data_IF_641915144312
#
_entry.id   IF_641915144312
#
_cell.length_a   1.000
_cell.length_b   1.000
_cell.length_c   1.000
_cell.angle_alpha   90.00
_cell.angle_beta   90.00
_cell.angle_gamma   90.00
#
_symmetry.space_group_name_H-M   'P 1'
#
loop_
_entity.id
_entity.type
_entity.pdbx_description
1 polymer ?
#
# COMPACT_ATOMS: atom_id res chain seq x y z
N UNK A 1 27.89 46.86 -7.00
CA UNK A 1 27.37 45.45 -6.92
C UNK A 1 27.72 44.27 -5.90
N UNK A 2 26.89 44.19 -5.00
CA UNK A 2 27.08 42.98 -3.95
C UNK A 2 27.15 42.01 -4.99
N UNK A 3 28.51 41.02 -4.38
CA UNK A 3 28.88 39.31 -4.97
C UNK A 3 27.89 38.79 -4.06
N UNK A 4 26.71 38.52 -4.54
CA UNK A 4 25.85 37.13 -3.79
C UNK A 4 26.71 36.49 -3.62
N UNK A 5 27.10 35.84 -1.96
CA UNK A 5 27.87 34.73 -1.59
C UNK A 5 27.11 33.53 -2.25
N UNK A 6 27.39 32.98 -3.08
CA UNK A 6 27.16 31.20 -3.20
C UNK A 6 26.90 30.76 -2.05
N UNK A 7 25.86 30.17 -1.63
CA UNK A 7 25.90 29.73 -0.47
C UNK A 7 26.13 28.08 -0.60
N UNK A 8 26.01 27.59 0.49
CA UNK A 8 25.79 25.86 0.58
C UNK A 8 24.70 24.98 -0.91
N UNK A 9 24.80 24.20 -1.81
CA UNK A 9 23.83 23.94 -2.60
C UNK A 9 22.56 23.44 -1.80
N UNK A 10 21.34 23.26 -1.96
CA UNK A 10 20.47 22.87 -1.38
C UNK A 10 20.79 21.22 -1.18
N UNK A 11 20.57 20.53 -0.29
CA UNK A 11 20.95 18.97 -0.09
C UNK A 11 19.32 18.43 -0.06
N UNK A 12 19.10 17.51 -1.61
CA UNK A 12 18.26 16.54 -1.90
C UNK A 12 18.12 15.64 -1.23
N UNK A 13 19.16 15.14 -0.85
CA UNK A 13 19.40 13.58 -0.25
C UNK A 13 19.43 13.82 1.79
N UNK A 14 19.22 12.55 2.41
CA UNK A 14 19.60 12.46 3.86
C UNK A 14 20.67 11.30 4.09
N UNK A 15 22.20 12.26 4.48
CA UNK A 15 23.16 11.40 4.90
C UNK A 15 23.06 9.96 6.33
N UNK A 16 21.56 10.25 6.73
CA UNK A 16 20.84 9.36 7.75
C UNK A 16 19.93 8.49 7.12
N UNK A 17 19.69 7.22 7.80
CA UNK A 17 18.67 6.01 7.39
C UNK A 17 18.77 5.76 8.56
N UNK A 18 17.06 5.90 9.16
CA UNK A 18 16.56 4.73 10.03
C UNK A 18 17.06 3.16 9.96
N UNK A 19 17.60 3.00 10.70
CA UNK A 19 17.45 1.54 11.44
C UNK A 19 16.99 0.62 12.45
N UNK A 20 16.34 0.70 12.11
CA UNK A 20 14.91 -0.40 13.43
C UNK A 20 15.34 -1.38 13.62
N UNK A 21 15.45 -1.69 15.05
CA UNK A 21 15.56 -3.30 15.29
C UNK A 21 14.42 -4.47 15.30
N UNK A 22 13.16 -3.77 14.44
CA UNK A 22 12.16 -4.56 14.22
C UNK A 22 12.44 -5.00 13.00
N UNK A 23 12.77 -6.55 12.81
CA UNK A 23 12.66 -7.25 11.73
C UNK A 23 11.58 -7.38 10.80
N UNK A 24 11.56 -6.37 9.80
CA UNK A 24 10.37 -6.61 8.37
C UNK A 24 10.44 -7.78 7.85
N UNK A 25 8.66 -8.45 7.50
CA UNK A 25 9.18 -9.27 6.75
C UNK A 25 9.70 -9.83 5.32
N UNK A 26 9.78 -9.02 4.89
CA UNK A 26 10.95 -8.37 3.46
C UNK A 26 12.38 -9.18 4.06
N UNK A 27 12.85 -8.25 5.10
CA UNK A 27 14.26 -8.17 5.79
C UNK A 27 14.41 -10.07 5.93
N UNK A 28 13.38 -10.46 6.80
CA UNK A 28 13.49 -11.90 7.04
C UNK A 28 13.36 -12.92 6.22
N UNK A 29 12.61 -12.65 4.95
CA UNK A 29 12.28 -13.46 3.78
C UNK A 29 14.00 -13.56 3.49
N UNK A 30 14.67 -12.09 2.90
CA UNK A 30 15.74 -12.05 2.35
C UNK A 30 17.17 -12.95 2.94
N UNK A 31 17.28 -12.23 4.26
CA UNK A 31 18.46 -12.57 5.32
C UNK A 31 17.55 -14.79 5.22
N UNK A 32 16.72 -15.21 5.32
CA UNK A 32 16.21 -16.21 5.35
C UNK A 32 16.88 -17.20 3.81
N UNK A 33 16.56 -16.52 2.88
CA UNK A 33 17.40 -17.32 1.46
C UNK A 33 18.57 -17.16 1.64
N UNK A 34 19.07 -16.03 1.72
CA UNK A 34 20.27 -15.52 0.80
C UNK A 34 21.22 -15.50 2.67
N UNK A 35 21.14 -15.20 3.47
CA UNK A 35 21.71 -15.20 4.76
C UNK A 35 22.66 -13.68 5.00
N UNK A 36 23.66 -13.33 5.01
CA UNK A 36 24.28 -12.17 5.19
C UNK A 36 24.74 -11.21 3.83
N UNK A 37 24.10 -12.01 2.42
CA UNK A 37 24.15 -11.44 1.58
C UNK A 37 22.54 -10.33 1.46
N UNK A 38 21.44 -11.29 1.79
CA UNK A 38 20.03 -10.84 2.00
C UNK A 38 20.26 -9.69 2.41
N UNK A 39 21.00 -9.62 3.86
CA UNK A 39 20.97 -8.27 5.05
C UNK A 39 21.53 -7.42 4.30
N UNK A 40 22.92 -7.39 3.50
CA UNK A 40 23.11 -6.64 3.01
C UNK A 40 23.15 -5.92 1.99
N UNK A 41 21.96 -6.65 1.16
CA UNK A 41 20.99 -5.97 -0.26
C UNK A 41 20.26 -5.11 0.68
N UNK A 42 19.36 -5.81 1.32
CA UNK A 42 18.49 -4.86 1.81
C UNK A 42 18.85 -3.76 2.31
N UNK A 43 19.93 -3.65 3.24
CA UNK A 43 20.21 -2.44 3.93
C UNK A 43 20.73 -1.51 3.11
N UNK A 44 21.86 -1.26 2.32
CA UNK A 44 22.60 -0.88 1.08
C UNK A 44 21.72 -0.36 0.21
N UNK A 45 20.35 -1.38 -0.36
CA UNK A 45 19.87 -0.63 -1.29
C UNK A 45 18.54 0.70 -0.66
N UNK A 46 18.65 0.55 0.53
CA UNK A 46 17.97 1.53 1.55
C UNK A 46 18.96 2.96 1.78
N UNK A 47 20.16 2.46 2.27
CA UNK A 47 20.93 3.99 2.21
C UNK A 47 20.97 4.40 0.94
N UNK A 48 21.84 3.28 -0.46
CA UNK A 48 21.51 4.15 -1.73
C UNK A 48 20.35 4.94 -2.17
N UNK A 49 19.58 4.45 -1.55
CA UNK A 49 17.98 5.35 -1.91
C UNK A 49 17.78 6.51 -1.26
N UNK A 50 18.56 6.29 0.36
CA UNK A 50 18.03 7.91 1.14
C UNK A 50 19.46 8.55 0.69
N UNK A 51 20.54 8.56 0.64
CA UNK A 51 21.63 9.24 -0.30
C UNK A 51 21.53 9.84 -1.43
N UNK A 52 20.88 9.40 -2.21
CA UNK A 52 20.69 9.83 -3.51
C UNK A 52 19.02 11.24 -3.74
N UNK A 53 19.82 11.73 -4.42
CA UNK A 53 18.90 12.87 -4.73
C UNK A 53 17.57 12.97 -4.73
N UNK A 54 16.49 13.24 -4.38
CA UNK A 54 14.90 13.32 -3.86
C UNK A 54 14.40 12.05 -3.68
N UNK A 55 15.34 11.23 -3.12
CA UNK A 55 15.52 9.59 -2.66
C UNK A 55 15.11 9.00 -4.05
N UNK A 56 15.41 9.06 -5.10
CA UNK A 56 15.25 8.23 -6.11
C UNK A 56 16.41 8.11 -6.49
N UNK A 57 16.82 6.23 -7.26
CA UNK A 57 18.16 5.84 -7.86
C UNK A 57 17.26 5.74 -9.15
N UNK A 58 18.11 6.33 -10.13
CA UNK A 58 17.70 6.55 -11.37
C UNK A 58 18.95 5.29 -11.92
N UNK A 59 18.51 4.02 -12.71
CA UNK A 59 19.16 3.33 -13.29
C UNK A 59 19.63 3.66 -15.01
N UNK A 60 18.97 3.94 -15.63
CA UNK A 60 18.89 4.38 -17.33
C UNK A 60 20.13 4.80 -17.30
N UNK A 61 20.84 5.08 -17.29
CA UNK A 61 22.26 4.85 -17.82
C UNK A 61 23.13 4.15 -17.21
N UNK A 62 24.23 3.71 -18.11
CA UNK A 62 25.03 2.43 -17.69
C UNK A 62 26.11 3.29 -16.11
N UNK A 63 26.13 4.27 -15.84
CA UNK A 63 27.12 4.61 -15.38
C UNK A 63 26.17 4.69 -13.61
N UNK A 64 25.29 5.30 -13.58
CA UNK A 64 24.83 4.72 -12.35
C UNK A 64 24.23 3.30 -12.31
N UNK A 65 23.82 2.72 -12.84
CA UNK A 65 23.88 1.57 -13.37
C UNK A 65 24.86 0.51 -12.38
N UNK A 66 26.54 1.06 -12.82
CA UNK A 66 27.24 0.60 -12.07
C UNK A 66 27.49 0.84 -11.01
N UNK A 67 27.40 2.24 -10.55
CA UNK A 67 27.46 2.55 -9.52
C UNK A 67 26.58 2.30 -8.26
N UNK A 68 25.59 1.76 -9.39
CA UNK A 68 24.88 1.35 -8.04
C UNK A 68 25.61 -0.03 -7.66
N UNK A 69 25.35 -0.91 -9.00
CA UNK A 69 25.82 -2.17 -8.58
C UNK A 69 27.17 -2.41 -7.14
N UNK A 70 28.53 -1.38 -7.61
CA UNK A 70 29.36 -1.23 -6.75
C UNK A 70 29.14 -1.07 -5.93
N UNK A 71 28.05 -0.54 -5.16
CA UNK A 71 27.65 0.00 -4.07
C UNK A 71 26.88 -0.45 -3.02
N UNK A 72 26.02 -1.48 -4.07
CA UNK A 72 25.16 -2.40 -3.33
C UNK A 72 26.41 -3.82 -2.96
N UNK A 73 27.44 -3.64 -3.95
CA UNK A 73 28.28 -5.29 -3.65
C UNK A 73 27.91 -6.14 -3.14
N UNK A 74 27.08 -7.09 -4.29
CA UNK A 74 26.84 -8.51 -3.45
C UNK A 74 26.63 -9.55 -4.86
N UNK A 75 26.82 -10.33 -4.64
CA UNK A 75 26.64 -11.47 -6.25
C UNK A 75 25.57 -10.78 -6.74
N UNK A 76 24.93 -10.64 -8.15
CA UNK A 76 24.15 -10.16 -9.46
C UNK A 76 23.25 -10.55 -9.34
N UNK A 77 22.99 -11.89 -8.78
CA UNK A 77 21.98 -13.19 -9.04
C UNK A 77 20.84 -12.77 -7.63
N UNK A 78 21.70 -12.72 -6.38
CA UNK A 78 20.99 -12.00 -5.64
C UNK A 78 20.66 -10.79 -4.98
N UNK A 79 21.21 -9.98 -5.93
CA UNK A 79 20.63 -8.40 -5.68
C UNK A 79 19.44 -8.06 -6.54
N UNK A 80 19.47 -9.23 -8.11
CA UNK A 80 18.09 -8.89 -8.59
C UNK A 80 17.14 -9.68 -8.22
N UNK A 81 17.04 -10.98 -7.72
CA UNK A 81 16.24 -11.63 -6.71
C UNK A 81 15.60 -10.44 -5.73
N UNK A 82 16.44 -10.03 -5.31
CA UNK A 82 16.35 -9.35 -3.97
C UNK A 82 15.73 -8.59 -4.12
N UNK A 83 15.82 -7.74 -5.49
CA UNK A 83 15.01 -6.46 -6.01
C UNK A 83 13.74 -6.95 -6.57
N UNK A 84 13.46 -7.80 -7.34
CA UNK A 84 12.09 -8.58 -7.84
C UNK A 84 11.13 -8.78 -7.06
N UNK A 85 11.72 -9.57 -5.56
CA UNK A 85 11.34 -9.86 -4.46
C UNK A 85 10.23 -8.23 -3.77
N UNK A 86 11.15 -7.29 -3.72
CA UNK A 86 10.86 -6.01 -3.11
C UNK A 86 9.94 -5.12 -3.73
N UNK A 87 9.87 -5.71 -4.94
CA UNK A 87 9.07 -5.09 -6.09
C UNK A 87 7.44 -5.94 -6.11
N UNK A 88 7.70 -6.98 -6.10
CA UNK A 88 6.67 -8.04 -5.62
C UNK A 88 5.19 -7.52 -4.60
N UNK A 89 6.44 -7.46 -2.99
CA UNK A 89 6.31 -6.68 -1.87
C UNK A 89 5.63 -5.46 -2.09
N UNK A 90 5.86 -4.73 -2.74
CA UNK A 90 5.71 -3.18 -3.08
C UNK A 90 6.46 -2.02 -1.91
N UNK A 91 7.59 -3.09 -1.96
CA UNK A 91 8.76 -1.97 -0.92
C UNK A 91 9.22 -1.20 -1.72
N UNK A 92 9.37 -1.43 -3.08
CA UNK A 92 9.97 -0.63 -4.08
C UNK A 92 8.81 -0.64 -5.15
N UNK A 93 8.46 0.49 -5.38
CA UNK A 93 7.13 0.80 -6.88
C UNK A 93 7.69 0.11 -7.87
N UNK A 94 6.34 -0.25 -8.18
CA UNK A 94 6.58 -1.44 -9.92
C UNK A 94 6.25 -0.54 -10.74
N UNK A 95 5.71 0.72 -10.69
CA UNK A 95 5.63 1.73 -12.27
C UNK A 95 6.78 2.11 -12.18
N UNK A 96 7.32 2.56 -10.82
CA UNK A 96 9.22 3.75 -11.27
C UNK A 96 10.03 2.73 -11.26
N UNK A 97 9.88 0.85 -11.14
CA UNK A 97 10.75 0.07 -11.08
C UNK A 97 10.67 -0.52 -12.65
N UNK A 98 9.44 -0.12 -13.37
CA UNK A 98 8.88 -0.58 -15.08
C UNK A 98 10.11 0.28 -15.53
N UNK A 99 10.47 1.92 -15.21
CA UNK A 99 11.12 2.72 -15.59
C UNK A 99 12.52 2.74 -15.24
N UNK A 100 13.35 1.47 -14.82
CA UNK A 100 14.25 1.66 -14.26
C UNK A 100 15.01 2.58 -13.36
N UNK A 101 13.68 2.71 -12.34
CA UNK A 101 13.78 3.41 -11.24
C UNK A 101 13.32 3.32 -9.95
N UNK A 102 14.49 2.97 -9.06
CA UNK A 102 13.87 2.39 -7.28
C UNK A 102 13.64 3.36 -6.61
N UNK A 103 12.34 3.46 -6.06
CA UNK A 103 11.54 4.54 -5.32
C UNK A 103 10.79 3.80 -4.52
N UNK A 104 11.05 3.80 -2.75
CA UNK A 104 10.62 3.39 -1.72
C UNK A 104 9.48 4.07 -1.41
N UNK A 105 8.55 4.22 -1.20
CA UNK A 105 7.24 5.35 -0.60
C UNK A 105 7.71 5.32 0.96
N UNK A 106 7.49 4.39 1.24
CA UNK A 106 7.54 3.92 2.37
C UNK A 106 9.02 4.34 3.80
N UNK A 107 10.03 4.30 2.92
CA UNK A 107 11.22 4.61 3.33
C UNK A 107 11.52 6.39 3.25
N UNK A 108 10.62 6.89 2.05
CA UNK A 108 10.52 8.43 2.17
C UNK A 108 9.90 8.75 2.82
N UNK A 109 8.46 7.87 3.31
CA UNK A 109 7.68 8.72 4.73
C UNK A 109 8.87 8.96 5.88
N UNK A 110 9.68 7.51 6.07
CA UNK A 110 10.38 7.50 7.46
C UNK A 110 11.27 9.03 7.36
N UNK A 111 12.10 9.82 6.39
CA UNK A 111 12.70 10.73 6.09
C UNK A 111 12.26 11.80 6.46
N UNK A 112 10.76 11.89 6.55
CA UNK A 112 10.15 13.37 7.11
C UNK A 112 10.81 14.08 7.77
N UNK A 113 11.30 13.58 9.21
CA UNK A 113 12.19 14.25 10.01
C UNK A 113 13.30 15.35 9.40
N UNK A 114 14.01 14.47 8.77
CA UNK A 114 14.79 14.74 7.93
C UNK A 114 14.77 16.19 6.63
N UNK A 115 13.41 15.99 6.49
CA UNK A 115 13.22 17.43 5.62
C UNK A 115 12.08 18.77 5.86
N UNK A 116 11.60 18.03 7.46
CA UNK A 116 11.46 18.98 8.22
C UNK A 116 11.98 20.76 8.13
N UNK A 117 13.16 21.11 8.01
CA UNK A 117 13.51 21.95 8.15
C UNK A 117 14.15 22.84 6.65
N UNK A 118 13.98 21.74 5.55
CA UNK A 118 14.21 22.72 4.29
C UNK A 118 12.99 23.21 3.52
N UNK A 119 13.34 24.26 2.84
CA UNK A 119 12.41 24.91 2.22
C UNK A 119 11.61 24.00 0.74
N UNK A 120 12.12 23.04 1.07
CA UNK A 120 11.12 22.11 0.08
C UNK A 120 10.07 20.92 0.69
N UNK A 121 8.99 20.29 0.01
CA UNK A 121 8.37 19.20 0.67
C UNK A 121 9.41 17.91 0.38
N UNK A 122 8.86 17.19 1.38
CA UNK A 122 9.42 16.08 1.14
C UNK A 122 9.01 15.32 -0.41
N UNK A 123 9.66 14.44 -0.93
CA UNK A 123 9.73 14.24 -2.89
C UNK A 123 7.96 13.31 -2.28
N UNK A 124 7.48 13.51 -3.55
CA UNK A 124 6.53 12.43 -4.22
C UNK A 124 6.63 12.57 -5.29
N UNK A 125 5.95 11.13 -5.68
CA UNK A 125 5.59 10.42 -6.93
C UNK A 125 4.66 11.30 -7.82
N UNK A 126 4.84 11.68 -9.12
CA UNK A 126 3.75 12.36 -9.97
C UNK A 126 3.81 11.73 -11.22
N UNK A 127 3.01 10.71 -11.47
CA UNK A 127 3.11 9.54 -12.56
C UNK A 127 4.22 9.07 -12.23
N UNK A 128 5.12 9.14 -12.81
CA UNK A 128 6.75 8.31 -12.94
C UNK A 128 8.04 9.46 -12.71
N UNK A 129 7.79 10.23 -12.22
CA UNK A 129 7.99 11.55 -11.61
C UNK A 129 8.43 11.75 -10.05
N UNK A 130 9.29 12.10 -10.23
CA UNK A 130 9.47 12.09 -8.48
C UNK A 130 9.95 13.75 -8.53
N UNK A 131 8.79 14.76 -7.80
CA UNK A 131 8.63 16.00 -7.17
C UNK A 131 8.79 15.90 -5.75
N UNK A 132 9.75 17.41 -5.88
CA UNK A 132 10.35 17.89 -4.79
C UNK A 132 10.10 19.44 -5.11
N UNK A 133 8.42 20.14 -4.56
CA UNK A 133 7.96 21.51 -4.85
C UNK A 133 8.80 22.07 -3.03
N UNK A 134 8.49 23.29 -3.70
CA UNK A 134 8.89 24.48 -2.63
C UNK A 134 7.97 24.85 -1.86
N UNK A 135 8.26 24.84 -0.51
CA UNK A 135 7.20 24.39 0.67
C UNK A 135 5.95 25.55 0.37
N UNK A 136 6.29 26.40 -0.40
CA UNK A 136 5.55 28.21 -0.40
C UNK A 136 4.91 27.83 -1.18
N UNK A 137 5.73 26.90 -2.63
CA UNK A 137 4.17 26.94 -3.84
C UNK A 137 3.47 26.00 -3.37
N UNK A 138 3.82 25.17 -2.63
CA UNK A 138 2.54 24.35 -2.15
C UNK A 138 1.26 25.26 -1.19
N UNK A 139 1.49 26.16 -0.14
CA UNK A 139 1.16 26.45 0.20
C UNK A 139 -0.11 27.66 -0.47
N UNK A 140 0.82 28.04 -1.45
CA UNK A 140 0.03 29.12 -2.28
C UNK A 140 -1.17 28.30 -3.40
N UNK A 141 -0.30 26.88 -3.90
CA UNK A 141 -1.84 26.10 -4.63
C UNK A 141 -2.98 26.00 -3.72
N UNK A 142 -2.27 25.20 -2.62
CA UNK A 142 -3.61 25.05 -1.63
C UNK A 142 -4.44 25.91 -1.59
N UNK A 143 -4.04 27.28 -0.82
CA UNK A 143 -4.76 28.41 -0.83
C UNK A 143 -6.04 28.69 -2.02
N UNK A 144 -5.02 28.76 -3.41
CA UNK A 144 -6.09 28.99 -4.79
C UNK A 144 -7.09 27.82 -4.74
N UNK A 145 -6.65 26.79 -4.34
CA UNK A 145 -7.90 25.52 -4.49
C UNK A 145 -8.62 25.83 -3.63
N UNK A 146 -8.19 26.33 -2.55
CA UNK A 146 -9.30 26.39 -1.62
C UNK A 146 -10.31 27.67 -1.58
N UNK A 147 -9.61 28.63 -2.20
CA UNK A 147 -10.76 29.92 -3.00
C UNK A 147 -11.46 29.61 -4.16
N UNK A 148 -10.83 28.78 -5.33
CA UNK A 148 -12.08 27.76 -6.16
C UNK A 148 -12.97 27.10 -5.67
N UNK A 149 -12.87 26.79 -4.67
CA UNK A 149 -13.63 25.17 -4.51
C UNK A 149 -14.93 26.50 -3.29
N UNK A 150 -14.61 27.59 -3.03
CA UNK A 150 -15.51 28.65 -2.32
C UNK A 150 -16.33 29.22 -3.91
N UNK A 151 -15.43 29.33 -4.48
CA UNK A 151 -16.29 30.71 -5.71
C UNK A 151 -17.12 29.43 -6.58
N UNK A 152 -16.41 27.92 -6.91
CA UNK A 152 -17.54 27.04 -7.39
C UNK A 152 -19.17 26.98 -6.47
N UNK A 153 -18.86 27.00 -5.01
CA UNK A 153 -19.98 26.58 -4.05
C UNK A 153 -20.95 28.16 -4.00
N UNK A 154 -20.16 29.24 -4.62
CA UNK A 154 -21.11 30.20 -4.32
C UNK A 154 -21.86 31.16 -5.40
N UNK A 155 -22.23 29.76 -6.83
CA UNK A 155 -22.58 30.10 -7.80
C UNK A 155 -23.36 28.88 -8.41
N UNK A 156 -24.38 28.51 -7.42
CA UNK A 156 -25.58 27.27 -7.75
C UNK A 156 -26.66 28.30 -8.50
N UNK A 157 -26.17 28.45 -9.98
CA UNK A 157 -27.65 28.36 -10.89
C UNK A 157 -27.57 26.96 -11.72
N UNK A 158 -28.65 25.82 -11.23
CA UNK A 158 -28.56 24.45 -11.55
C UNK A 158 -28.92 24.48 -13.39
N UNK A 159 -28.01 23.80 -14.15
CA UNK A 159 -28.75 23.44 -14.90
C UNK A 159 -27.68 22.19 -15.31
N UNK A 160 -28.83 20.57 -15.26
CA UNK A 160 -28.51 19.54 -15.42
C UNK A 160 -28.40 19.33 -17.11
N UNK A 161 -26.46 19.67 -17.07
CA UNK A 161 -26.12 18.05 -17.93
C UNK A 161 -24.79 18.15 -17.58
N UNK A 162 -24.11 16.92 -17.22
CA UNK A 162 -22.77 16.57 -17.74
C UNK A 162 -21.96 16.21 -16.42
N UNK A 163 -21.53 15.51 -15.47
CA UNK A 163 -20.21 14.77 -14.91
C UNK A 163 -19.73 15.51 -14.23
N UNK A 164 -20.12 15.96 -12.65
CA UNK A 164 -19.51 16.41 -11.98
C UNK A 164 -19.95 15.70 -10.77
N UNK A 165 -19.07 15.37 -9.93
CA UNK A 165 -18.69 15.04 -9.00
C UNK A 165 -19.34 14.85 -7.63
N UNK A 166 -20.38 14.04 -7.46
CA UNK A 166 -21.12 13.51 -6.66
C UNK A 166 -20.35 13.76 -5.44
N UNK A 167 -20.79 14.67 -3.62
CA UNK A 167 -20.83 14.39 -2.72
C UNK A 167 -19.93 13.41 -2.55
N UNK A 168 -19.30 13.30 -1.27
CA UNK A 168 -18.15 12.30 -0.54
C UNK A 168 -18.72 12.12 0.30
N UNK A 169 -20.22 11.78 0.62
CA UNK A 169 -21.51 11.76 1.99
C UNK A 169 -21.50 10.54 1.91
N UNK A 170 -22.45 9.61 0.84
CA UNK A 170 -22.83 8.38 0.32
C UNK A 170 -22.47 7.43 -0.63
N UNK A 171 -21.17 7.07 -0.82
CA UNK A 171 -20.92 5.98 -1.51
C UNK A 171 -20.14 4.55 -1.29
N UNK A 172 -20.30 4.60 0.29
CA UNK A 172 -19.92 3.69 1.03
C UNK A 172 -20.88 2.31 0.85
N UNK A 173 -22.40 2.68 0.99
CA UNK A 173 -23.40 1.99 0.80
C UNK A 173 -23.34 1.12 -1.11
N UNK A 174 -23.17 1.61 -1.81
CA UNK A 174 -22.94 1.74 -3.15
C UNK A 174 -21.55 0.63 -3.39
N UNK A 175 -20.70 0.79 -3.10
CA UNK A 175 -19.31 -0.21 -2.92
C UNK A 175 -19.77 -1.43 -2.04
N UNK A 176 -20.68 -0.85 -1.26
CA UNK A 176 -20.92 -2.58 -0.14
C UNK A 176 -21.75 -3.24 -1.30
N UNK A 177 -22.70 -2.69 -1.77
CA UNK A 177 -23.56 -4.17 -3.26
C UNK A 177 -22.95 -4.20 -3.83
N UNK A 178 -21.92 -3.63 -4.52
CA UNK A 178 -20.60 -3.92 -5.62
C UNK A 178 -19.91 -4.38 -5.16
N UNK A 179 -19.26 -4.67 -3.64
CA UNK A 179 -18.80 -6.41 -3.01
C UNK A 179 -19.25 -6.58 -1.74
N UNK A 180 -19.82 -7.10 -1.97
CA UNK A 180 -20.47 -8.01 -1.06
C UNK A 180 -19.45 -8.78 -0.13
N UNK A 181 -18.54 -9.54 -0.59
CA UNK A 181 -17.87 -10.76 0.21
C UNK A 181 -16.62 -9.43 0.74
N UNK A 182 -16.36 -8.24 0.93
CA UNK A 182 -15.46 -7.50 1.36
C UNK A 182 -16.46 -6.62 2.77
N UNK A 183 -15.58 -6.16 3.67
CA UNK A 183 -15.24 -5.57 4.50
C UNK A 183 -15.15 -3.60 3.85
N UNK A 184 -15.91 -3.74 2.96
CA UNK A 184 -15.86 -2.09 2.50
C UNK A 184 -15.81 -1.09 3.37
N UNK A 185 -16.46 -0.72 5.11
CA UNK A 185 -15.95 0.11 5.68
C UNK A 185 -14.45 0.25 6.36
N UNK A 186 -13.85 -1.33 6.51
CA UNK A 186 -12.68 -1.52 6.78
C UNK A 186 -12.03 -0.98 5.34
N UNK A 187 -12.18 -0.91 4.51
CA UNK A 187 -11.16 -1.03 3.22
C UNK A 187 -11.16 0.64 2.84
N UNK A 188 -12.08 1.18 3.25
CA UNK A 188 -12.53 2.33 2.99
C UNK A 188 -11.86 3.65 4.41
N UNK A 189 -11.70 2.92 5.10
CA UNK A 189 -11.20 3.51 6.22
C UNK A 189 -9.91 3.42 5.79
N UNK A 190 -9.09 2.55 5.13
CA UNK A 190 -7.52 2.54 4.95
C UNK A 190 -7.19 3.21 3.64
N UNK A 191 -7.92 3.41 2.83
CA UNK A 191 -8.09 4.25 1.79
C UNK A 191 -7.96 5.54 1.83
N UNK A 192 -8.89 6.37 2.73
CA UNK A 192 -9.16 7.35 3.58
C UNK A 192 -7.90 7.87 3.80
N UNK A 193 -7.28 7.15 5.03
CA UNK A 193 -5.74 7.19 5.61
C UNK A 193 -4.53 7.54 4.49
N UNK A 194 -4.63 6.82 3.71
CA UNK A 194 -3.55 7.04 2.35
C UNK A 194 -3.68 8.36 1.82
N UNK A 195 -5.23 8.43 1.10
CA UNK A 195 -5.18 9.51 0.31
C UNK A 195 -6.79 10.11 0.67
N UNK A 196 -7.09 11.42 1.16
CA UNK A 196 -8.48 12.13 1.50
C UNK A 196 -9.67 12.63 0.15
N UNK A 197 -8.66 12.81 -1.02
CA UNK A 197 -9.03 13.13 -2.15
C UNK A 197 -8.81 12.09 -3.28
N UNK A 198 -9.49 10.55 -2.87
CA UNK A 198 -9.52 9.34 -3.79
C UNK A 198 -10.86 9.88 -5.15
N UNK A 199 -10.49 9.51 -6.69
CA UNK A 199 -11.75 9.53 -7.30
C UNK A 199 -11.96 8.35 -7.53
N UNK A 200 -13.63 8.27 -7.88
CA UNK A 200 -14.37 7.06 -7.63
C UNK A 200 -13.74 5.95 -8.80
N UNK A 201 -13.04 6.03 -9.87
CA UNK A 201 -12.35 4.95 -10.74
C UNK A 201 -11.47 4.12 -9.62
N UNK A 202 -10.84 5.14 -8.82
CA UNK A 202 -9.56 4.09 -8.50
C UNK A 202 -10.17 3.82 -6.90
N UNK A 203 -10.89 4.06 -6.40
CA UNK A 203 -11.67 3.49 -5.23
C UNK A 203 -12.16 2.13 -5.83
N UNK A 204 -12.56 2.13 -7.12
CA UNK A 204 -13.21 0.85 -7.68
C UNK A 204 -11.93 -0.59 -8.07
N UNK A 205 -11.04 0.18 -8.77
CA UNK A 205 -9.84 -0.51 -8.89
C UNK A 205 -9.17 -0.93 -7.41
N UNK A 206 -9.15 -0.42 -6.58
CA UNK A 206 -8.46 -0.82 -5.33
C UNK A 206 -9.57 -2.09 -4.55
N UNK A 207 -10.70 -1.84 -4.70
CA UNK A 207 -11.49 -2.96 -4.18
C UNK A 207 -11.55 -3.78 -5.16
N UNK A 208 -11.50 -4.11 -6.14
CA UNK A 208 -11.19 -4.79 -7.22
C UNK A 208 -10.49 -5.82 -6.86
N UNK A 209 -8.92 -4.81 -6.85
CA UNK A 209 -7.79 -6.04 -6.13
C UNK A 209 -7.79 -6.01 -4.72
N UNK A 210 -8.81 -5.88 -4.30
CA UNK A 210 -9.08 -6.36 -2.87
C UNK A 210 -9.69 -7.55 -2.90
N UNK A 211 -10.47 -7.58 -3.37
CA UNK A 211 -11.90 -8.71 -3.75
C UNK A 211 -10.92 -10.06 -4.25
N UNK A 212 -10.28 -9.76 -5.51
CA UNK A 212 -9.34 -10.66 -6.05
C UNK A 212 -8.15 -11.11 -5.16
N UNK A 213 -7.74 -10.56 -4.20
CA UNK A 213 -6.48 -10.98 -3.16
C UNK A 213 -7.05 -11.75 -1.69
N UNK A 214 -8.18 -11.21 -1.93
CA UNK A 214 -8.33 -11.59 -0.46
C UNK A 214 -8.25 -10.54 0.86
N UNK A 215 -8.47 -9.28 0.51
CA UNK A 215 -7.59 -8.18 1.19
C UNK A 215 -8.86 -7.56 2.32
N UNK A 216 -8.84 -7.23 2.87
CA UNK A 216 -10.52 -6.53 3.98
C UNK A 216 -11.92 -7.99 3.17
N UNK A 217 -11.49 -9.07 3.48
CA UNK A 217 -12.41 -9.61 3.36
C UNK A 217 -13.10 -9.98 4.77
N UNK A 218 -14.59 -10.06 4.39
CA UNK A 218 -15.38 -10.09 5.50
C UNK A 218 -14.85 -11.63 6.17
N UNK A 219 -13.96 -10.99 8.07
CA UNK A 219 -13.93 -12.34 8.52
C UNK A 219 -15.19 -13.42 8.75
N UNK A 220 -14.60 -14.23 8.21
CA UNK A 220 -15.51 -15.44 8.17
C UNK A 220 -15.36 -16.32 9.46
N UNK A 221 -16.56 -16.93 9.86
CA UNK A 221 -16.54 -17.96 11.31
C UNK A 221 -16.77 -19.35 10.48
N UNK A 222 -16.30 -20.48 11.21
CA UNK A 222 -17.16 -21.85 11.44
C UNK A 222 -18.54 -21.31 11.50
N UNK A 223 -19.93 -21.52 10.33
CA UNK A 223 -21.23 -21.78 10.85
C UNK A 223 -21.48 -22.73 11.89
N UNK A 224 -22.09 -22.21 12.98
CA UNK A 224 -22.42 -23.00 14.56
C UNK A 224 -24.27 -23.55 13.90
N UNK A 225 -24.29 -24.68 14.92
CA UNK A 225 -25.79 -24.64 14.72
C UNK A 225 -27.14 -24.01 16.01
N UNK A 226 -28.18 -24.17 16.18
CA UNK A 226 -28.70 -23.40 17.55
C UNK A 226 -28.10 -23.99 18.69
N UNK A 227 -27.74 -24.99 18.71
CA UNK A 227 -26.59 -25.98 19.33
C UNK A 227 -25.24 -25.82 20.15
N UNK A 228 -25.13 -25.39 19.13
CA UNK A 228 -23.41 -24.90 18.78
C UNK A 228 -22.87 -25.73 18.63
N UNK A 229 -23.02 -26.60 17.42
CA UNK A 229 -22.23 -27.43 17.15
C UNK A 229 -22.00 -26.82 15.58
N UNK A 230 -20.80 -27.47 15.13
CA UNK A 230 -19.87 -26.58 13.96
C UNK A 230 -20.58 -27.44 12.77
N UNK A 231 -21.03 -26.98 11.65
CA UNK A 231 -21.70 -27.60 10.34
C UNK A 231 -20.43 -27.58 9.74
N UNK A 232 -20.90 -28.85 8.76
CA UNK A 232 -19.48 -28.99 7.62
C UNK A 232 -20.81 -29.79 6.84
N UNK A 233 -20.22 -29.65 5.33
CA UNK A 233 -20.42 -30.03 3.95
C UNK A 233 -19.58 -31.23 3.70
N UNK A 234 -20.30 -32.38 3.00
CA UNK A 234 -19.42 -33.40 2.34
C UNK A 234 -19.25 -33.33 0.85
N UNK A 235 -18.09 -33.16 0.54
CA UNK A 235 -17.61 -32.76 -0.46
C UNK A 235 -17.91 -33.67 -1.63
N UNK A 236 -18.27 -34.87 -0.93
CA UNK A 236 -18.82 -36.29 -2.04
C UNK A 236 -20.22 -36.05 -2.33
N UNK A 237 -21.15 -35.94 -1.96
CA UNK A 237 -22.58 -35.51 -1.77
C UNK A 237 -23.26 -34.29 -1.72
N UNK A 238 -22.76 -33.67 -0.93
CA UNK A 238 -22.92 -32.22 -0.65
C UNK A 238 -23.71 -32.53 1.14
N UNK A 239 -24.14 -33.37 1.54
CA UNK A 239 -24.73 -33.46 2.68
C UNK A 239 -24.26 -32.16 3.63
N UNK A 240 -24.94 -31.91 4.29
CA UNK A 240 -24.56 -30.89 5.73
C UNK A 240 -24.48 -32.18 7.12
N UNK A 241 -23.59 -31.66 7.96
CA UNK A 241 -23.37 -32.34 9.23
C UNK A 241 -23.22 -31.42 10.09
N UNK A 242 -23.44 -31.86 11.29
CA UNK A 242 -23.06 -31.22 12.35
C UNK A 242 -21.97 -31.72 13.48
N UNK A 243 -21.37 -31.37 13.88
CA UNK A 243 -19.99 -32.12 14.75
C UNK A 243 -19.42 -31.38 15.92
N UNK A 244 -19.31 -31.72 16.78
CA UNK A 244 -19.08 -30.75 18.36
C UNK A 244 -17.90 -30.47 18.87
N UNK A 245 -16.99 -30.72 17.57
CA UNK A 245 -15.99 -30.58 17.61
C UNK A 245 -15.13 -30.07 16.50
N UNK A 246 -13.82 -29.42 16.27
CA UNK A 246 -13.22 -28.85 14.86
C UNK A 246 -12.45 -30.39 14.25
N UNK A 247 -12.21 -31.12 15.30
CA UNK A 247 -11.39 -32.33 14.95
C UNK A 247 -12.32 -32.98 13.98
N UNK A 248 -13.50 -33.01 14.07
CA UNK A 248 -14.42 -33.77 13.29
C UNK A 248 -14.36 -33.22 11.50
N UNK A 249 -13.72 -32.23 11.05
CA UNK A 249 -13.52 -31.80 9.76
C UNK A 249 -12.40 -32.98 8.67
N UNK A 250 -11.85 -33.34 9.70
CA UNK A 250 -11.05 -34.36 9.03
C UNK A 250 -11.48 -35.63 8.89
N UNK A 251 -12.79 -35.65 9.22
CA UNK A 251 -13.58 -37.75 9.54
C UNK A 251 -14.18 -37.73 8.02
N UNK A 252 -14.09 -39.26 7.87
CA UNK A 252 -14.52 -39.47 6.65
C UNK A 252 -16.25 -39.31 6.89
N UNK A 253 -17.30 -38.73 5.85
CA UNK A 253 -18.47 -38.74 5.63
C UNK A 253 -19.09 -40.10 5.89
N UNK A 254 -20.17 -41.00 5.63
CA UNK A 254 -20.36 -42.23 5.46
C UNK A 254 -20.50 -42.43 3.96
N UNK A 255 -20.42 -41.43 3.18
CA UNK A 255 -20.37 -41.73 1.45
C UNK A 255 -19.18 -41.86 1.12
N UNK A 256 -17.89 -41.85 1.83
CA UNK A 256 -16.56 -41.82 1.77
C UNK A 256 -15.74 -40.35 1.38
N UNK A 257 -16.24 -39.43 1.63
CA UNK A 257 -16.00 -37.93 1.40
C UNK A 257 -15.55 -37.05 2.47
N UNK A 258 -14.93 -36.13 2.10
CA UNK A 258 -14.41 -35.69 3.30
C UNK A 258 -15.41 -34.27 3.96
N UNK A 259 -15.21 -34.09 5.21
CA UNK A 259 -16.54 -33.33 5.68
C UNK A 259 -15.62 -31.68 5.85
N UNK A 260 -15.77 -30.54 4.63
CA UNK A 260 -15.26 -29.43 5.17
C UNK A 260 -16.29 -28.36 6.28
N UNK A 261 -15.63 -27.74 6.75
CA UNK A 261 -16.36 -26.25 7.28
C UNK A 261 -16.93 -25.59 6.61
N UNK A 262 -18.46 -25.63 6.46
CA UNK A 262 -19.29 -24.63 6.36
C UNK A 262 -19.08 -22.80 7.23
N UNK A 263 -18.62 -21.98 6.54
CA UNK A 263 -18.47 -20.96 6.91
C UNK A 263 -19.24 -19.48 6.68
N UNK A 264 -19.35 -18.88 7.27
CA UNK A 264 -19.90 -17.56 7.28
C UNK A 264 -19.51 -16.52 7.49
N UNK A 265 -20.56 -15.24 7.53
CA UNK A 265 -19.37 -13.55 7.58
C UNK A 265 -19.95 -13.90 9.28
N UNK A 266 -18.71 -13.15 9.84
CA UNK A 266 -18.93 -12.84 11.48
C UNK A 266 -19.61 -11.47 11.10
N UNK A 267 -20.74 -12.14 12.43
CA UNK A 267 -21.56 -10.85 12.63
C UNK A 267 -20.89 -10.09 13.40
N UNK A 268 -20.52 -8.87 13.20
CA UNK A 268 -20.09 -7.72 14.48
C UNK A 268 -21.44 -7.69 15.70
N UNK A 269 -21.42 -7.83 16.44
CA UNK A 269 -22.18 -7.62 17.84
C UNK A 269 -21.54 -6.35 17.61
N UNK A 270 -22.78 -5.56 17.60
CA UNK A 270 -22.82 -3.86 17.76
C UNK A 270 -23.59 -4.00 18.96
N UNK A 271 -22.68 -3.98 20.10
CA UNK A 271 -22.92 -4.03 21.29
C UNK A 271 -23.88 -2.26 21.56
N UNK A 272 -24.82 -1.99 21.49
CA UNK A 272 -25.77 -0.92 21.79
C UNK A 272 -25.42 -0.59 23.68
N UNK A 273 -24.62 0.22 23.62
CA UNK A 273 -24.83 0.87 25.31
C UNK A 273 -24.94 2.28 25.04
#
# INVERSE_FOLDING_TARGET
MSKNKVGRPEARNCAYFPHHTEITPELKYLEGQYGAEGYRVYYRLHEFCTTSNDHLINLNNKYDELTFRNYINAPKEIVDDAIEYLVYREVIDPEMYGQKKIWMPNLVTKLRPCWKDRERCLPQKEGTEIISRYRNSDRIEKNRIKQNKIELNGSSTINDNSNSLLTAVRKDDEYQQLFPDLDVPKAMKRIRLENPDYKHKDVINWLTHAEKNGFSSKKKEIKRTKSGMYKAKCMKCGDTDSLQDKRGFNTMHHCGGELEPIYENKKEVINEK
#
